data_IF_871641007719
#
_entry.id   IF_871641007719
#
_cell.length_a   1.000
_cell.length_b   1.000
_cell.length_c   1.000
_cell.angle_alpha   90.00
_cell.angle_beta   90.00
_cell.angle_gamma   90.00
#
_symmetry.space_group_name_H-M   'P 1'
#
loop_
_entity.id
_entity.type
_entity.pdbx_description
1 polymer ?
#
# COMPACT_ATOMS: atom_id res chain seq x y z
N UNK A 1 0.66 6.34 -16.05
CA UNK A 1 -0.55 6.84 -15.76
C UNK A 1 -1.13 5.86 -16.38
N UNK A 2 -0.99 5.56 -17.31
CA UNK A 2 -2.31 4.47 -17.88
C UNK A 2 -2.31 2.81 -17.55
N UNK A 3 -1.19 2.32 -16.81
CA UNK A 3 -1.25 1.16 -15.53
C UNK A 3 -1.99 1.60 -14.77
N UNK A 4 -1.73 2.36 -14.00
CA UNK A 4 -2.52 2.59 -12.62
C UNK A 4 -4.08 2.83 -12.83
N UNK A 5 -4.67 3.35 -13.97
CA UNK A 5 -6.56 3.22 -14.08
C UNK A 5 -6.81 1.85 -14.33
N UNK A 6 -5.58 0.96 -15.32
CA UNK A 6 -5.98 -0.26 -15.41
C UNK A 6 -5.81 -1.18 -14.09
N UNK A 7 -5.05 -1.20 -13.16
CA UNK A 7 -4.97 -1.68 -11.83
C UNK A 7 -5.89 -1.31 -11.50
N UNK A 8 -6.49 -0.27 -11.17
CA UNK A 8 -7.99 -0.05 -10.28
C UNK A 8 -8.93 -0.80 -10.99
N UNK A 9 -9.07 -0.80 -12.11
CA UNK A 9 -10.29 -1.28 -12.64
C UNK A 9 -10.33 -2.66 -12.22
N UNK A 10 -9.20 -3.62 -12.85
CA UNK A 10 -8.87 -4.83 -11.88
C UNK A 10 -8.98 -4.90 -10.53
N UNK A 11 -8.55 -4.25 -9.75
CA UNK A 11 -8.90 -4.62 -8.53
C UNK A 11 -9.85 -4.44 -8.18
N UNK A 12 -10.97 -3.15 -8.45
CA UNK A 12 -12.24 -3.03 -8.21
C UNK A 12 -13.35 -3.89 -8.65
N UNK A 13 -12.69 -5.11 -9.71
CA UNK A 13 -13.76 -6.17 -10.21
C UNK A 13 -13.59 -7.49 -9.27
N UNK A 14 -11.95 -7.19 -8.40
CA UNK A 14 -11.81 -8.16 -7.50
C UNK A 14 -12.93 -8.10 -6.59
N UNK A 15 -12.39 -6.91 -6.26
CA UNK A 15 -12.74 -6.68 -4.80
C UNK A 15 -15.07 -6.68 -4.92
N UNK A 16 -15.19 -6.76 -5.77
CA UNK A 16 -17.18 -6.38 -5.91
C UNK A 16 -16.81 -8.32 -5.81
N UNK A 17 -16.45 -9.19 -7.22
CA UNK A 17 -16.89 -11.03 -6.99
C UNK A 17 -16.34 -11.33 -5.33
N UNK A 18 -14.83 -10.53 -4.59
CA UNK A 18 -14.92 -10.96 -3.16
C UNK A 18 -15.75 -10.77 -2.48
N UNK A 19 -16.57 -9.47 -2.24
CA UNK A 19 -17.88 -9.22 -1.78
C UNK A 19 -18.58 -10.35 -1.98
N UNK A 20 -19.35 -10.95 -3.26
CA UNK A 20 -20.50 -11.69 -3.67
C UNK A 20 -19.98 -13.02 -2.39
N UNK A 21 -18.74 -13.15 -2.84
CA UNK A 21 -18.47 -14.80 -2.39
C UNK A 21 -17.88 -14.80 -0.97
N UNK A 22 -18.05 -13.48 0.33
CA UNK A 22 -17.47 -13.59 1.32
C UNK A 22 -16.44 -14.03 1.12
N UNK A 23 -15.07 -13.99 0.43
CA UNK A 23 -13.78 -14.43 0.52
C UNK A 23 -12.79 -12.91 0.74
N UNK A 24 -13.54 -11.76 1.28
CA UNK A 24 -12.43 -10.73 0.79
C UNK A 24 -11.08 -10.76 1.74
N UNK A 25 -11.25 -11.00 2.81
CA UNK A 25 -10.48 -10.90 3.77
C UNK A 25 -9.07 -12.16 3.52
N UNK A 26 -9.79 -13.08 2.81
CA UNK A 26 -8.75 -14.57 2.29
C UNK A 26 -8.11 -14.01 1.03
N UNK A 27 -8.71 -12.94 -0.20
CA UNK A 27 -8.13 -12.32 -1.08
C UNK A 27 -7.02 -11.50 -0.71
N UNK A 28 -7.28 -10.63 0.30
CA UNK A 28 -6.97 -9.97 1.14
C UNK A 28 -5.55 -10.15 1.71
N UNK A 29 -5.56 -10.87 2.14
CA UNK A 29 -4.33 -11.66 2.81
C UNK A 29 -3.61 -12.49 1.56
N UNK A 30 -3.97 -12.88 0.21
CA UNK A 30 -3.66 -13.08 -1.09
C UNK A 30 -2.59 -12.30 -1.12
N UNK A 31 -3.78 -11.24 -1.84
CA UNK A 31 -2.58 -9.71 -2.18
C UNK A 31 -1.39 -9.20 -1.28
N UNK A 32 -1.56 -9.24 -0.21
CA UNK A 32 -0.67 -8.61 0.54
C UNK A 32 0.55 -9.28 0.64
N UNK A 33 0.60 -11.07 0.12
CA UNK A 33 1.65 -11.70 -0.36
C UNK A 33 2.16 -11.66 -1.27
N UNK A 34 1.51 -11.64 -2.48
CA UNK A 34 1.79 -11.32 -3.56
C UNK A 34 2.69 -9.90 -3.87
N UNK A 35 2.21 -8.60 -3.07
CA UNK A 35 2.99 -7.73 -2.58
C UNK A 35 4.56 -8.01 -2.17
N UNK A 36 4.19 -8.65 -1.32
CA UNK A 36 5.60 -9.08 -0.60
C UNK A 36 6.21 -9.76 -1.18
N UNK A 37 6.04 -10.95 -1.58
CA UNK A 37 7.07 -11.83 -2.86
C UNK A 37 7.55 -10.97 -4.02
N UNK A 38 6.70 -10.05 -4.36
CA UNK A 38 7.27 -8.65 -5.14
C UNK A 38 8.64 -8.43 -5.17
N UNK A 39 8.55 -7.76 -3.93
CA UNK A 39 9.27 -6.75 -2.90
C UNK A 39 10.18 -7.30 -2.62
N UNK A 40 10.35 -8.68 -2.10
CA UNK A 40 11.50 -9.54 -1.27
C UNK A 40 12.04 -10.34 -2.50
N UNK A 41 11.42 -10.24 -3.85
CA UNK A 41 12.12 -10.99 -5.06
C UNK A 41 12.54 -9.69 -6.27
N UNK A 42 13.48 -9.44 -6.48
CA UNK A 42 13.70 -8.73 -7.52
C UNK A 42 13.48 -9.68 -9.21
N UNK A 43 13.74 -10.68 -8.90
CA UNK A 43 13.71 -11.66 -9.97
C UNK A 43 12.32 -12.03 -10.44
N UNK A 44 11.17 -12.15 -9.55
CA UNK A 44 9.94 -12.06 -9.76
C UNK A 44 9.37 -11.35 -10.31
N UNK A 45 10.06 -9.67 -9.61
CA UNK A 45 9.30 -8.53 -10.57
C UNK A 45 9.80 -8.41 -12.07
N UNK A 46 10.83 -8.83 -12.25
CA UNK A 46 11.73 -8.55 -13.55
C UNK A 46 11.14 -9.95 -14.32
N UNK A 47 10.57 -11.01 -14.07
CA UNK A 47 10.05 -12.64 -14.85
C UNK A 47 8.89 -11.50 -14.84
N UNK A 48 7.73 -11.40 -14.35
CA UNK A 48 6.58 -10.39 -14.47
C UNK A 48 6.84 -9.78 -15.38
N UNK A 49 8.13 -8.43 -15.22
CA UNK A 49 7.91 -7.44 -16.32
C UNK A 49 8.48 -7.88 -17.80
N UNK A 50 9.02 -8.99 -17.89
CA UNK A 50 9.80 -8.99 -18.95
C UNK A 50 8.63 -9.61 -20.05
N UNK A 51 8.83 -8.66 -21.69
CA UNK A 51 8.09 -8.74 -22.92
C UNK A 51 8.51 -10.31 -23.39
N UNK A 52 9.19 -11.20 -23.03
CA UNK A 52 10.06 -12.44 -23.81
C UNK A 52 9.33 -13.64 -23.05
N UNK A 53 9.36 -13.82 -21.61
CA UNK A 53 8.99 -14.85 -21.41
C UNK A 53 6.78 -14.56 -21.68
N UNK A 54 6.53 -16.07 -22.24
CA UNK A 54 5.68 -16.25 -22.03
C UNK A 54 4.31 -16.08 -21.07
N UNK A 55 3.36 -15.67 -21.53
CA UNK A 55 2.40 -14.95 -20.33
C UNK A 55 2.06 -17.12 -19.93
N UNK A 56 2.02 -17.65 -20.78
CA UNK A 56 1.45 -19.16 -19.62
C UNK A 56 2.53 -19.75 -18.96
N UNK A 57 3.76 -19.49 -19.45
CA UNK A 57 4.83 -19.93 -18.11
C UNK A 57 4.80 -19.09 -16.93
N UNK A 58 4.46 -17.59 -16.95
CA UNK A 58 3.87 -17.00 -16.26
C UNK A 58 2.54 -17.14 -15.29
N UNK A 59 1.72 -17.71 -15.78
CA UNK A 59 0.64 -18.10 -15.13
C UNK A 59 0.82 -19.24 -14.63
N UNK A 60 1.17 -20.29 -15.11
CA UNK A 60 1.71 -21.57 -14.44
C UNK A 60 2.85 -21.36 -13.36
N UNK A 61 3.77 -20.69 -13.02
CA UNK A 61 4.87 -20.22 -12.50
C UNK A 61 4.21 -19.43 -10.74
N UNK A 62 3.35 -18.47 -11.36
CA UNK A 62 2.42 -17.55 -9.99
C UNK A 62 1.11 -18.89 -9.46
N UNK A 63 0.74 -19.97 -10.04
CA UNK A 63 0.14 -20.84 -9.77
C UNK A 63 0.67 -21.18 -9.09
N UNK A 64 2.26 -21.85 -9.26
CA UNK A 64 2.74 -23.13 -8.12
C UNK A 64 3.39 -22.31 -7.08
N UNK A 65 3.74 -21.26 -7.14
CA UNK A 65 4.23 -19.94 -5.96
C UNK A 65 2.89 -19.96 -5.17
N UNK A 66 1.86 -19.60 -5.56
CA UNK A 66 0.35 -19.09 -5.05
C UNK A 66 0.01 -20.76 -5.11
N UNK A 67 -0.03 -21.50 -4.74
CA UNK A 67 -0.75 -23.00 -4.77
C UNK A 67 -2.21 -22.66 -3.80
N UNK A 68 -1.92 -21.86 -2.33
CA UNK A 68 -3.20 -21.78 -1.50
C UNK A 68 -3.94 -20.72 -1.79
N UNK A 69 -3.73 -20.22 -3.17
CA UNK A 69 -4.14 -18.74 -3.22
C UNK A 69 -5.67 -19.13 -3.50
N UNK A 70 -6.71 -18.16 -3.37
CA UNK A 70 -8.27 -18.02 -3.20
C UNK A 70 -8.30 -18.34 -5.06
N UNK A 71 -10.08 -19.04 -4.98
CA UNK A 71 -9.99 -19.28 -6.42
C UNK A 71 -10.08 -17.79 -7.83
N UNK A 72 -10.67 -16.56 -6.64
CA UNK A 72 -10.46 -14.82 -7.39
C UNK A 72 -9.26 -14.53 -7.52
N UNK A 73 -8.37 -15.31 -6.96
CA UNK A 73 -6.75 -14.71 -6.97
C UNK A 73 -6.41 -15.16 -8.33
N UNK A 74 -6.83 -16.71 -8.41
CA UNK A 74 -6.50 -17.53 -9.45
C UNK A 74 -7.10 -16.67 -11.06
N UNK A 75 -8.16 -16.58 -10.53
CA UNK A 75 -8.80 -15.99 -11.83
C UNK A 75 -8.43 -14.51 -11.86
N UNK A 76 -8.15 -13.83 -11.02
CA UNK A 76 -6.59 -12.16 -11.47
C UNK A 76 -5.64 -12.82 -12.57
N UNK A 77 -5.42 -14.22 -12.24
CA UNK A 77 -4.28 -14.43 -13.06
C UNK A 77 -4.37 -14.97 -14.57
N UNK A 78 -5.17 -15.88 -14.44
CA UNK A 78 -6.59 -16.02 -16.00
C UNK A 78 -6.83 -14.71 -16.34
N UNK A 79 -7.03 -14.01 -15.85
CA UNK A 79 -7.58 -12.22 -16.85
C UNK A 79 -6.13 -11.63 -17.15
N UNK A 80 -5.52 -11.46 -16.53
CA UNK A 80 -4.09 -10.70 -16.16
C UNK A 80 -3.90 -11.39 -17.93
N UNK A 81 -3.17 -13.42 -17.71
CA UNK A 81 -3.01 -14.23 -19.12
C UNK A 81 -3.48 -13.40 -20.17
N UNK A 82 -5.04 -13.76 -20.30
CA UNK A 82 -5.97 -13.11 -21.47
C UNK A 82 -5.65 -11.99 -22.08
N UNK A 83 -5.18 -10.84 -21.08
CA UNK A 83 -4.67 -9.70 -21.63
C UNK A 83 -3.38 -9.37 -21.91
N UNK A 84 -2.68 -10.76 -21.43
CA UNK A 84 -1.56 -10.20 -21.79
C UNK A 84 -0.62 -8.73 -21.08
N UNK A 85 -1.48 -8.78 -19.26
CA UNK A 85 -1.05 -7.66 -18.54
C UNK A 85 -0.25 -7.96 -17.38
N UNK A 86 0.38 -9.47 -17.13
CA UNK A 86 1.37 -9.81 -15.64
C UNK A 86 1.99 -8.49 -15.10
N UNK A 87 2.51 -7.61 -16.12
CA UNK A 87 3.34 -6.57 -15.31
C UNK A 87 2.18 -5.63 -14.43
N UNK A 88 1.40 -5.48 -14.70
CA UNK A 88 0.31 -4.79 -13.66
C UNK A 88 -0.42 -5.48 -12.28
N UNK A 89 0.33 -6.50 -12.22
CA UNK A 89 -0.14 -7.63 -11.21
C UNK A 89 0.09 -6.74 -9.69
N UNK A 90 1.44 -6.61 -9.60
CA UNK A 90 2.44 -5.55 -8.71
C UNK A 90 0.99 -4.76 -8.39
N UNK A 91 0.60 -3.92 -9.31
CA UNK A 91 -0.15 -2.40 -9.19
C UNK A 91 -1.65 -2.61 -8.77
N UNK A 92 -2.15 -4.15 -9.70
CA UNK A 92 -3.10 -4.72 -9.36
C UNK A 92 -3.76 -4.99 -7.47
N UNK A 93 -2.67 -5.49 -6.63
CA UNK A 93 -2.65 -6.01 -5.68
C UNK A 93 -2.67 -5.28 -4.74
N UNK A 94 -1.62 -3.82 -4.80
CA UNK A 94 -1.87 -2.93 -4.55
C UNK A 94 -2.66 -1.99 -4.03
N UNK A 95 -3.55 -1.75 -5.32
CA UNK A 95 -4.83 -0.90 -5.28
C UNK A 95 -5.71 -1.57 -4.42
N UNK A 96 -5.78 -3.18 -4.56
CA UNK A 96 -6.75 -4.20 -3.67
C UNK A 96 -6.29 -3.22 -2.19
N UNK A 97 -5.30 -3.73 -1.63
CA UNK A 97 -5.18 -3.45 -0.06
C UNK A 97 -5.87 -1.90 -0.10
N UNK A 98 -5.60 -1.41 -0.85
CA UNK A 98 -5.71 -0.02 -0.72
C UNK A 98 -7.69 0.13 -0.89
N UNK A 99 -8.33 -0.38 -1.59
CA UNK A 99 -9.58 -0.38 -1.72
C UNK A 99 -10.18 -1.38 -0.27
N UNK A 100 -9.21 -2.24 -0.01
CA UNK A 100 -9.76 -3.09 1.29
C UNK A 100 -9.79 -2.34 2.64
N UNK A 101 -8.84 -1.37 2.70
CA UNK A 101 -8.33 -0.42 4.00
C UNK A 101 -10.19 -0.14 3.74
N UNK A 102 -9.61 1.36 2.78
CA UNK A 102 -10.84 1.76 2.99
C UNK A 102 -12.35 1.17 2.73
N UNK A 103 -12.43 0.32 2.50
CA UNK A 103 -13.87 -0.50 2.75
C UNK A 103 -14.11 -0.52 4.00
N UNK A 104 -12.61 -0.94 5.02
CA UNK A 104 -12.79 -1.84 6.40
C UNK A 104 -12.80 -0.17 7.43
N UNK A 105 -12.98 1.00 6.53
CA UNK A 105 -13.00 2.36 7.32
C UNK A 105 -11.37 2.61 8.06
N UNK A 106 -10.19 1.76 7.48
CA UNK A 106 -8.93 1.54 8.19
C UNK A 106 -8.28 3.02 7.21
N UNK A 107 -7.91 3.84 7.66
CA UNK A 107 -6.55 4.80 7.34
C UNK A 107 -5.15 4.29 7.64
N UNK A 108 -4.63 4.92 6.70
CA UNK A 108 -3.44 4.47 6.88
C UNK A 108 -2.59 5.99 6.98
N UNK A 109 -1.89 6.35 8.28
CA UNK A 109 -1.64 6.99 8.23
C UNK A 109 0.36 6.87 8.39
N UNK A 110 0.60 7.83 7.49
CA UNK A 110 2.13 7.88 7.12
C UNK A 110 2.71 9.01 8.27
N UNK A 111 3.58 8.33 9.06
CA UNK A 111 4.44 9.52 9.83
C UNK A 111 6.15 9.24 9.55
N UNK A 112 6.23 10.22 9.21
CA UNK A 112 7.83 10.69 9.07
C UNK A 112 8.80 11.09 9.91
N UNK A 113 9.75 10.54 10.89
CA UNK A 113 10.29 10.95 11.91
C UNK A 113 12.38 10.70 11.65
N UNK A 114 12.81 11.59 12.27
CA UNK A 114 13.99 11.43 12.33
C UNK A 114 14.73 10.23 12.60
N UNK A 115 14.02 9.13 13.61
CA UNK A 115 14.54 8.06 14.20
C UNK A 115 13.95 7.26 14.13
N UNK A 116 13.99 6.02 14.47
CA UNK A 116 12.86 4.85 14.50
C UNK A 116 11.83 5.17 16.07
N UNK A 117 10.59 4.83 15.47
CA UNK A 117 9.48 5.32 16.04
C UNK A 117 9.89 4.44 17.56
N UNK A 118 9.72 5.79 19.27
CA UNK A 118 9.74 4.93 19.83
C UNK A 118 8.71 4.94 20.45
N UNK A 119 8.26 4.23 21.82
CA UNK A 119 6.80 4.41 22.74
C UNK A 119 6.00 5.45 22.66
N UNK A 120 7.07 6.61 23.34
CA UNK A 120 6.75 7.72 23.92
C UNK A 120 5.89 8.17 22.44
N UNK A 121 6.66 8.54 21.40
CA UNK A 121 6.89 8.94 20.15
C UNK A 121 4.90 8.51 19.45
N UNK A 122 5.27 7.35 19.53
CA UNK A 122 3.70 6.54 19.14
C UNK A 122 2.62 7.37 20.00
N UNK A 123 2.76 7.20 21.11
CA UNK A 123 1.47 7.50 22.07
C UNK A 123 1.12 8.97 21.77
N UNK A 124 2.67 9.92 21.13
CA UNK A 124 2.14 11.39 21.01
C UNK A 124 1.06 11.62 19.86
N UNK A 125 1.71 10.64 18.75
CA UNK A 125 1.25 10.42 17.27
C UNK A 125 -0.20 9.87 17.58
N UNK A 126 -0.14 8.70 18.02
CA UNK A 126 -1.70 8.40 18.18
C UNK A 126 -3.09 9.45 18.85
N UNK A 127 -2.45 10.05 19.55
CA UNK A 127 -3.41 10.77 20.67
C UNK A 127 -3.06 11.91 19.74
N UNK A 128 -2.94 12.02 18.58
CA UNK A 128 -2.68 13.58 17.61
C UNK A 128 -3.84 12.88 16.62
N UNK A 129 -3.84 11.55 16.22
CA UNK A 129 -4.36 10.74 15.02
C UNK A 129 -5.85 10.68 15.57
N UNK A 130 -5.99 10.32 17.05
CA UNK A 130 -7.61 10.30 17.68
C UNK A 130 -7.97 11.56 17.77
N UNK A 131 -7.56 13.02 17.78
CA UNK A 131 -7.98 14.09 17.39
C UNK A 131 -8.81 14.25 15.69
N UNK A 132 -8.53 13.78 14.79
CA UNK A 132 -8.37 14.54 13.91
C UNK A 132 -9.99 12.84 12.98
N UNK A 133 -9.18 11.56 13.38
CA UNK A 133 -10.27 10.39 13.02
C UNK A 133 -10.77 9.93 13.90
N UNK A 134 -11.83 9.26 13.63
CA UNK A 134 -12.45 8.04 15.03
C UNK A 134 -12.23 6.34 14.12
N UNK A 135 -11.56 6.43 13.06
CA UNK A 135 -11.39 5.18 12.35
C UNK A 135 -10.24 4.41 12.93
N UNK A 136 -10.35 3.43 12.33
CA UNK A 136 -9.10 2.17 12.83
C UNK A 136 -7.79 3.02 11.50
N UNK A 137 -6.66 3.51 12.43
CA UNK A 137 -5.94 3.15 11.95
C UNK A 137 -4.22 2.94 12.30
N UNK A 138 -4.10 2.76 10.97
CA UNK A 138 -2.60 1.85 11.15
C UNK A 138 -1.27 2.74 10.52
N UNK A 139 -0.46 2.76 11.42
CA UNK A 139 0.51 3.74 11.57
C UNK A 139 1.84 3.09 10.51
N UNK A 140 2.08 3.52 9.49
CA UNK A 140 3.53 3.72 8.76
C UNK A 140 4.36 4.70 9.14
N UNK A 141 5.65 3.51 9.39
CA UNK A 141 6.89 4.85 9.93
C UNK A 141 7.84 5.26 8.98
N UNK A 142 8.16 6.18 8.48
CA UNK A 142 9.09 6.39 7.52
C UNK A 142 10.31 7.17 8.51
N UNK A 143 11.41 6.69 8.26
CA UNK A 143 12.85 7.42 8.69
C UNK A 143 13.48 8.21 8.12
N UNK A 144 13.23 9.90 7.81
CA UNK A 144 13.74 10.33 7.52
C UNK A 144 14.83 11.45 8.31
N UNK A 145 15.76 11.63 8.25
CA UNK A 145 16.73 12.01 8.90
C UNK A 145 16.34 14.02 9.00
N UNK A 146 16.25 14.39 7.79
CA UNK A 146 16.24 15.28 7.08
C UNK A 146 15.18 16.26 8.47
N UNK A 147 14.20 15.95 8.69
CA UNK A 147 13.18 16.43 9.66
C UNK A 147 14.15 17.46 10.90
N UNK A 148 15.08 16.52 10.80
CA UNK A 148 15.79 16.84 12.49
C UNK A 148 15.30 16.33 14.07
N UNK A 149 13.90 16.58 13.94
CA UNK A 149 13.46 15.73 15.16
C UNK A 149 11.95 16.18 15.04
N UNK A 150 11.13 15.60 15.56
CA UNK A 150 9.90 15.40 15.41
C UNK A 150 8.96 14.72 14.94
N UNK A 151 7.99 15.13 14.30
CA UNK A 151 7.08 14.35 13.28
C UNK A 151 6.21 14.89 12.13
N UNK A 152 6.59 14.12 11.28
CA UNK A 152 5.11 14.76 10.15
C UNK A 152 4.50 13.69 10.15
N UNK A 153 3.17 13.44 9.78
CA UNK A 153 1.97 12.79 10.22
C UNK A 153 0.94 13.46 8.72
N UNK A 154 0.82 12.19 7.53
CA UNK A 154 0.28 12.38 6.75
C UNK A 154 -0.96 11.46 7.00
N UNK A 155 -2.65 11.92 6.33
CA UNK A 155 -3.44 11.30 6.23
C UNK A 155 -4.39 11.27 5.34
N UNK A 156 -4.60 10.73 4.01
CA UNK A 156 -4.87 11.02 3.30
C UNK A 156 -4.35 12.40 2.23
N UNK A 157 -5.22 13.41 2.63
CA UNK A 157 -4.95 15.02 1.87
C UNK A 157 -4.79 15.29 3.17
N UNK A 158 -4.78 15.23 4.65
CA UNK A 158 -4.48 15.97 5.46
C UNK A 158 -3.03 15.73 5.92
N UNK A 159 -1.98 17.03 6.43
CA UNK A 159 -0.54 16.66 6.57
C UNK A 159 -0.32 17.63 7.67
N UNK A 160 -0.11 17.06 9.05
CA UNK A 160 0.26 18.00 10.28
C UNK A 160 1.95 17.87 10.39
N UNK A 161 2.30 18.87 10.69
CA UNK A 161 3.99 19.23 10.37
C UNK A 161 4.53 19.77 11.75
N UNK A 162 4.63 18.62 12.59
CA UNK A 162 5.25 18.87 13.69
C UNK A 162 6.75 18.90 13.97
N UNK A 163 7.32 18.72 12.81
CA UNK A 163 9.17 18.74 12.79
C UNK A 163 9.57 20.03 13.10
N UNK A 164 10.97 19.62 14.11
CA UNK A 164 11.69 20.76 14.72
C UNK A 164 12.12 21.88 13.22
N UNK A 165 12.61 21.50 12.33
CA UNK A 165 12.30 22.16 11.21
C UNK A 165 11.72 23.25 10.61
N UNK A 166 10.06 22.81 10.59
CA UNK A 166 9.33 23.59 10.55
C UNK A 166 8.86 24.83 11.77
N UNK A 167 9.01 24.27 12.69
CA UNK A 167 9.08 25.01 14.82
C UNK A 167 9.52 26.41 14.04
N UNK A 168 11.13 26.20 13.44
CA UNK A 168 12.25 27.29 13.37
C UNK A 168 12.17 27.89 12.03
N UNK A 169 11.48 27.42 11.20
CA UNK A 169 11.01 28.09 10.15
C UNK A 169 10.03 29.28 10.20
N UNK A 170 9.05 28.95 11.31
CA UNK A 170 8.25 29.64 12.00
C UNK A 170 8.37 30.78 12.53
N UNK A 171 9.22 30.63 13.60
CA UNK A 171 10.05 31.47 14.46
C UNK A 171 10.60 32.35 13.18
N UNK A 172 11.30 31.84 12.98
CA UNK A 172 12.23 32.34 11.82
C UNK A 172 11.16 33.83 11.03
N UNK A 173 9.82 32.99 10.62
CA UNK A 173 9.19 34.45 10.00
C UNK A 173 8.60 35.45 10.72
N UNK A 174 8.35 34.95 12.12
CA UNK A 174 7.57 35.61 13.29
C UNK A 174 8.80 36.95 13.88
N UNK A 175 10.06 36.27 13.57
CA UNK A 175 11.31 37.49 13.90
C UNK A 175 11.33 38.35 12.29
N UNK A 176 11.06 37.80 11.51
CA UNK A 176 11.11 38.77 10.23
C UNK A 176 10.65 39.39 9.91
N UNK A 177 9.37 39.72 10.35
CA UNK A 177 8.05 40.80 10.65
C UNK A 177 8.28 41.68 12.14
#
# INVERSE_FOLDING_TARGET
>A
MAGTRAAIRYAKAILDIAKANNSVDAVNANMTSIVNAIKDSAELKDFLQSPIIKGEIKFSSLNEIFTSAQKETKGLFQLLLVNKRFELLNDVALQFNALYDELNGIEVAKVTTAVPMTSELESKVLAKIASFSNKKITIENIVDPAIIGGFILRMGDKQYNASVANSLQNLKREFSN
#
